data_IF_770829466804
#
_entry.id   IF_770829466804
#
_cell.length_a   1.000
_cell.length_b   1.000
_cell.length_c   1.000
_cell.angle_alpha   90.00
_cell.angle_beta   90.00
_cell.angle_gamma   90.00
#
_symmetry.space_group_name_H-M   'P 1'
#
loop_
_entity.id
_entity.type
_entity.pdbx_description
1 polymer ?
#
# COMPACT_ATOMS: atom_id res chain seq x y z
N UNK A 1 7.38 51.17 -46.38
CA UNK A 1 6.87 50.81 -46.68
C UNK A 1 7.18 49.22 -46.11
N UNK A 2 7.46 49.10 -45.22
CA UNK A 2 7.65 47.46 -44.69
C UNK A 2 7.29 47.30 -43.01
N UNK A 3 6.32 47.96 -42.92
CA UNK A 3 5.92 47.66 -41.40
C UNK A 3 4.38 46.50 -41.41
N UNK A 4 4.02 46.48 -42.18
CA UNK A 4 2.39 45.85 -42.30
C UNK A 4 2.74 44.16 -42.12
N UNK A 5 4.07 43.95 -42.71
CA UNK A 5 3.75 42.15 -42.67
C UNK A 5 3.88 41.11 -41.51
N UNK A 6 4.48 42.13 -40.64
CA UNK A 6 4.68 41.02 -39.23
C UNK A 6 3.60 41.12 -38.49
N UNK A 7 2.97 42.03 -38.53
CA UNK A 7 1.54 41.96 -37.78
C UNK A 7 0.75 40.62 -37.93
N UNK A 8 0.77 40.63 -39.04
CA UNK A 8 -0.15 39.23 -39.80
C UNK A 8 0.34 37.77 -39.51
N UNK A 9 1.47 37.87 -39.77
CA UNK A 9 2.40 36.35 -39.13
C UNK A 9 2.16 36.35 -37.69
N UNK A 10 2.42 37.11 -37.34
CA UNK A 10 1.99 37.11 -35.70
C UNK A 10 0.65 36.76 -35.25
N UNK A 11 -0.38 36.99 -36.00
CA UNK A 11 -1.72 36.91 -35.84
C UNK A 11 -1.88 35.48 -35.94
N UNK A 12 -1.47 34.75 -37.64
CA UNK A 12 -1.64 33.34 -37.61
C UNK A 12 -0.81 32.66 -36.77
N UNK A 13 0.03 32.66 -36.24
CA UNK A 13 1.18 31.76 -35.19
C UNK A 13 -0.26 31.61 -34.22
N UNK A 14 -0.43 32.98 -33.00
CA UNK A 14 -1.74 32.74 -32.09
C UNK A 14 -2.53 31.71 -32.59
N UNK A 15 -3.51 32.12 -33.78
CA UNK A 15 -4.53 31.15 -33.94
C UNK A 15 -4.38 29.82 -34.33
N UNK A 16 -3.23 29.05 -34.74
CA UNK A 16 -2.62 28.22 -34.64
C UNK A 16 -2.24 27.12 -33.23
N UNK A 17 -2.35 28.18 -32.27
CA UNK A 17 -1.69 28.02 -30.94
C UNK A 17 -3.53 27.38 -30.61
N UNK A 18 -4.09 28.14 -30.54
CA UNK A 18 -5.34 28.51 -29.65
C UNK A 18 -6.36 27.03 -30.10
N UNK A 19 -6.25 26.88 -31.63
CA UNK A 19 -6.80 25.74 -32.06
C UNK A 19 -6.21 24.37 -31.13
N UNK A 20 -4.63 24.52 -31.44
CA UNK A 20 -4.03 23.08 -30.50
C UNK A 20 -4.57 23.01 -29.42
N UNK A 21 -4.64 23.83 -28.40
CA UNK A 21 -4.90 23.54 -27.63
C UNK A 21 -6.45 22.93 -26.80
N UNK A 22 -7.37 23.67 -27.83
CA UNK A 22 -8.51 22.78 -27.61
C UNK A 22 -8.92 21.38 -28.54
N UNK A 23 -8.02 21.01 -28.92
CA UNK A 23 -8.38 19.82 -30.15
C UNK A 23 -7.65 18.52 -28.66
N UNK A 24 -6.16 19.20 -28.35
CA UNK A 24 -5.66 17.88 -27.19
C UNK A 24 -6.36 17.74 -25.94
N UNK A 25 -7.72 18.94 -25.26
CA UNK A 25 -8.35 18.88 -24.64
C UNK A 25 -9.45 18.00 -24.54
N UNK A 26 -10.27 18.34 -25.14
CA UNK A 26 -11.56 17.21 -25.40
C UNK A 26 -10.78 15.54 -25.67
N UNK A 27 -10.12 15.42 -26.55
CA UNK A 27 -9.43 13.75 -26.77
C UNK A 27 -9.15 12.88 -25.49
N UNK A 28 -8.26 13.87 -24.41
CA UNK A 28 -7.86 13.47 -23.17
C UNK A 28 -8.84 12.97 -21.94
N UNK A 29 -10.09 14.43 -21.91
CA UNK A 29 -11.69 13.99 -21.20
C UNK A 29 -12.39 13.07 -21.69
N UNK A 30 -12.83 12.50 -22.68
CA UNK A 30 -13.65 11.56 -23.35
C UNK A 30 -12.70 9.91 -23.15
N UNK A 31 -11.68 9.80 -23.16
CA UNK A 31 -10.64 8.36 -23.18
C UNK A 31 -11.01 8.18 -21.46
N UNK A 32 -10.68 8.89 -20.43
CA UNK A 32 -10.69 9.04 -19.16
C UNK A 32 -12.06 8.85 -18.76
N UNK A 33 -13.10 8.82 -19.28
CA UNK A 33 -14.56 8.56 -19.60
C UNK A 33 -14.55 7.53 -19.41
N UNK A 34 -13.81 6.63 -20.70
CA UNK A 34 -14.09 5.31 -21.07
C UNK A 34 -13.43 4.41 -20.48
N UNK A 35 -12.57 5.09 -19.35
CA UNK A 35 -11.51 4.32 -19.08
C UNK A 35 -12.28 3.49 -17.80
N UNK A 36 -12.96 4.58 -17.32
CA UNK A 36 -13.29 5.01 -15.51
C UNK A 36 -14.56 3.71 -15.82
N UNK A 37 -15.38 3.77 -16.77
CA UNK A 37 -16.66 3.27 -16.55
C UNK A 37 -16.63 1.52 -16.86
N UNK A 38 -15.42 1.07 -17.21
CA UNK A 38 -15.23 -0.52 -17.63
C UNK A 38 -14.10 -1.37 -16.71
N UNK A 39 -13.72 -0.21 -15.77
CA UNK A 39 -12.39 -1.53 -14.78
C UNK A 39 -13.42 -2.16 -14.00
N UNK A 40 -13.89 -3.30 -13.81
CA UNK A 40 -14.42 -4.23 -12.86
C UNK A 40 -13.35 -4.32 -11.34
N UNK A 41 -14.00 -4.21 -9.76
CA UNK A 41 -12.53 -4.67 -8.81
C UNK A 41 -11.85 -5.33 -8.96
N UNK A 42 -12.05 -6.44 -9.54
CA UNK A 42 -10.71 -7.26 -9.84
C UNK A 42 -9.76 -7.30 -10.47
N UNK A 43 -9.93 -6.01 -12.34
CA UNK A 43 -8.87 -5.11 -12.25
C UNK A 43 -8.34 -4.44 -11.77
N UNK A 44 -8.99 -3.65 -10.85
CA UNK A 44 -8.63 -2.38 -9.90
C UNK A 44 -7.33 -3.23 -9.00
N UNK A 45 -8.14 -4.36 -8.46
CA UNK A 45 -7.12 -5.37 -7.29
C UNK A 45 -6.18 -5.45 -7.95
N UNK A 46 -6.06 -6.29 -9.58
CA UNK A 46 -4.84 -6.86 -10.07
C UNK A 46 -3.77 -5.38 -10.08
N UNK A 47 -3.89 -4.56 -10.87
CA UNK A 47 -3.61 -3.19 -11.37
C UNK A 47 -2.84 -3.01 -9.68
N UNK A 48 -3.55 -2.43 -8.65
CA UNK A 48 -2.98 -1.85 -7.62
C UNK A 48 -2.39 -2.80 -6.49
N UNK A 49 -2.57 -4.65 -7.31
CA UNK A 49 -1.68 -5.49 -6.36
C UNK A 49 -0.24 -5.62 -7.14
N UNK A 50 0.13 -5.10 -8.10
CA UNK A 50 1.53 -5.03 -7.90
C UNK A 50 2.17 -3.94 -7.68
N UNK A 51 1.67 -3.31 -6.26
CA UNK A 51 2.44 -2.02 -5.74
C UNK A 51 2.40 -2.15 -4.26
N UNK A 52 1.54 -3.19 -3.51
CA UNK A 52 1.60 -4.00 -2.15
C UNK A 52 1.89 -5.45 -2.08
N UNK A 53 1.91 -5.72 -1.01
CA UNK A 53 2.25 -6.75 -0.63
C UNK A 53 1.39 -7.75 -0.72
N UNK A 54 1.39 -9.45 -1.40
CA UNK A 54 0.22 -10.22 -1.39
C UNK A 54 -0.78 -10.12 -0.37
N UNK A 55 -1.72 -9.91 -0.49
CA UNK A 55 -3.09 -10.31 0.56
C UNK A 55 -2.80 -10.95 1.72
N UNK A 56 -3.62 -10.80 2.50
CA UNK A 56 -4.04 -12.35 3.43
C UNK A 56 -5.24 -12.74 2.94
N UNK A 57 -5.42 -14.54 3.61
CA UNK A 57 -6.78 -14.72 3.59
C UNK A 57 -7.69 -14.38 5.30
N UNK A 58 -8.92 -13.95 4.86
CA UNK A 58 -9.05 -13.43 5.72
C UNK A 58 -9.55 -14.39 7.03
N UNK A 59 -9.46 -15.78 6.89
CA UNK A 59 -9.39 -16.62 7.58
C UNK A 59 -8.39 -16.37 8.85
N UNK A 60 -7.16 -16.32 7.91
CA UNK A 60 -5.87 -15.93 8.60
C UNK A 60 -5.53 -14.87 9.15
N UNK A 61 -6.63 -14.03 9.39
CA UNK A 61 -6.81 -12.54 10.22
C UNK A 61 -6.61 -13.12 11.83
N UNK A 62 -6.47 -12.40 12.55
CA UNK A 62 -6.29 -12.41 13.96
C UNK A 62 -7.86 -12.14 14.52
N UNK A 63 -8.43 -13.06 15.33
CA UNK A 63 -9.67 -13.34 15.41
C UNK A 63 -10.82 -13.21 14.65
N UNK A 64 -10.44 -14.10 13.67
CA UNK A 64 -11.01 -13.71 12.37
C UNK A 64 -12.82 -13.78 12.28
N UNK A 65 -13.14 -14.17 13.31
CA UNK A 65 -14.44 -14.51 13.80
C UNK A 65 -15.38 -12.64 14.35
N UNK A 66 -13.91 -11.76 14.69
CA UNK A 66 -14.25 -10.49 15.09
C UNK A 66 -14.99 -9.35 14.66
N UNK A 67 -16.05 -8.42 14.76
CA UNK A 67 -16.42 -7.77 14.39
C UNK A 67 -15.52 -6.76 13.34
N UNK A 68 -14.31 -6.18 14.11
CA UNK A 68 -12.88 -5.70 13.58
C UNK A 68 -12.83 -6.73 12.25
N UNK A 69 -12.38 -8.17 12.25
CA UNK A 69 -11.93 -8.68 11.12
C UNK A 69 -12.91 -8.72 10.12
N UNK A 70 -14.30 -8.55 10.11
CA UNK A 70 -15.50 -8.51 8.83
C UNK A 70 -15.31 -7.00 8.62
N UNK A 71 -14.90 -6.10 9.65
CA UNK A 71 -15.16 -4.92 8.54
C UNK A 71 -13.57 -4.56 7.98
N UNK A 72 -12.66 -5.46 8.20
CA UNK A 72 -11.36 -4.71 7.76
C UNK A 72 -11.75 -6.01 6.40
N UNK A 73 -12.05 -6.78 6.19
CA UNK A 73 -12.55 -7.69 5.04
C UNK A 73 -13.31 -6.69 3.79
N UNK A 74 -14.61 -6.05 4.75
CA UNK A 74 -15.68 -5.47 3.37
C UNK A 74 -14.90 -4.34 3.37
N UNK A 75 -14.11 -3.52 4.25
CA UNK A 75 -14.09 -2.00 3.09
C UNK A 75 -12.45 -2.07 2.76
N UNK A 76 -11.65 -2.89 3.37
CA UNK A 76 -10.15 -2.71 3.19
C UNK A 76 -9.62 -4.05 1.63
N UNK A 77 -10.39 -4.85 1.25
CA UNK A 77 -10.14 -5.53 -0.25
C UNK A 77 -11.32 -5.14 -1.17
N UNK A 78 -11.82 -3.75 -0.95
CA UNK A 78 -12.75 -3.14 -2.01
C UNK A 78 -11.58 -2.79 -3.28
N UNK A 79 -10.07 -1.94 -2.83
CA UNK A 79 -9.35 -1.96 -4.65
C UNK A 79 -8.09 -2.33 -4.15
N UNK A 80 -7.90 -3.11 -3.41
CA UNK A 80 -6.22 -3.79 -3.39
C UNK A 80 -6.63 -5.58 -2.46
N UNK A 81 -5.54 -6.01 -2.57
CA UNK A 81 -5.99 -7.10 -1.74
C UNK A 81 -5.84 -7.02 -0.57
N UNK A 82 -6.68 -7.60 0.64
CA UNK A 82 -6.37 -7.51 1.85
C UNK A 82 -5.30 -7.28 2.70
N UNK A 83 -5.38 -6.29 3.48
CA UNK A 83 -3.51 -6.05 4.06
C UNK A 83 -4.03 -6.56 5.51
N UNK A 84 -2.39 -7.47 6.03
CA UNK A 84 -2.46 -7.80 7.24
C UNK A 84 -2.26 -6.61 8.44
N UNK A 85 -3.29 -6.76 9.53
CA UNK A 85 -2.43 -5.75 11.00
C UNK A 85 -1.55 -5.41 10.76
N UNK A 86 -0.14 -6.81 10.78
CA UNK A 86 1.19 -6.52 11.12
C UNK A 86 1.37 -5.82 10.13
N UNK A 87 0.89 -5.53 8.81
CA UNK A 87 1.73 -3.98 8.00
C UNK A 87 2.46 -3.04 8.25
N UNK A 88 1.86 -2.51 9.46
CA UNK A 88 2.22 -1.09 10.29
C UNK A 88 2.11 -1.53 11.71
N UNK A 89 2.99 -0.53 12.49
CA UNK A 89 2.58 -0.26 14.29
C UNK A 89 1.32 0.48 14.23
N UNK A 90 1.22 0.04 15.71
CA UNK A 90 -0.09 0.93 16.26
C UNK A 90 0.13 2.04 15.93
N UNK A 91 0.76 3.46 16.25
CA UNK A 91 0.84 4.41 15.53
C UNK A 91 1.04 4.40 14.34
N UNK A 92 1.68 3.74 13.77
CA UNK A 92 1.23 4.40 11.47
C UNK A 92 -0.12 4.05 11.54
N UNK A 93 -1.02 2.73 11.95
CA UNK A 93 -2.34 2.75 11.33
C UNK A 93 -3.00 4.04 11.09
N UNK A 94 -3.20 4.82 12.40
CA UNK A 94 -4.01 6.51 12.18
C UNK A 94 -3.79 6.73 10.54
N UNK A 95 -2.79 7.13 10.59
CA UNK A 95 -2.55 7.94 9.24
C UNK A 95 -2.83 7.28 7.88
N UNK A 96 -2.39 5.98 8.16
CA UNK A 96 -2.23 4.74 6.67
C UNK A 96 -4.21 4.91 6.73
N UNK A 97 -4.83 4.32 7.61
CA UNK A 97 -6.55 4.36 7.13
C UNK A 97 -7.05 5.46 7.52
N UNK A 98 -6.64 6.27 7.63
CA UNK A 98 -7.36 7.92 7.53
C UNK A 98 -7.38 8.47 6.25
N UNK A 99 -6.43 8.17 5.72
CA UNK A 99 -6.06 8.08 3.82
C UNK A 99 -7.01 7.32 3.29
N UNK A 100 -7.49 6.29 3.76
CA UNK A 100 -7.74 5.32 3.05
C UNK A 100 -9.60 5.32 3.23
N UNK A 101 -9.75 5.88 4.34
CA UNK A 101 -11.27 6.37 4.64
C UNK A 101 -11.36 7.77 4.13
N UNK A 102 -10.43 8.49 3.81
CA UNK A 102 -10.74 9.71 2.72
C UNK A 102 -10.83 9.69 1.37
N UNK A 103 -10.30 8.08 1.10
CA UNK A 103 -10.01 8.00 -0.48
C UNK A 103 -12.00 7.39 -0.66
N UNK A 104 -12.10 6.45 0.24
CA UNK A 104 -13.18 5.41 0.28
C UNK A 104 -14.45 6.56 0.28
N UNK A 105 -14.35 7.47 1.04
CA UNK A 105 -15.59 8.44 0.96
C UNK A 105 -15.57 9.69 -0.35
N UNK A 106 -14.57 9.71 -0.89
CA UNK A 106 -14.01 10.46 -2.26
C UNK A 106 -14.58 9.79 -3.49
N UNK A 107 -14.75 8.53 -3.25
CA UNK A 107 -14.89 7.46 -4.26
C UNK A 107 -16.29 7.53 -4.59
N UNK A 108 -16.89 7.11 -2.76
CA UNK A 108 -18.55 6.98 -3.03
C UNK A 108 -18.97 7.78 -3.01
N UNK A 109 -18.93 9.26 -3.28
CA UNK A 109 -19.03 10.49 -3.32
C UNK A 109 -19.30 11.07 -5.14
N UNK A 110 -18.87 9.99 -5.79
CA UNK A 110 -18.51 9.47 -7.43
C UNK A 110 -19.71 8.98 -7.92
N UNK A 111 -20.69 8.45 -7.48
CA UNK A 111 -21.60 8.10 -7.61
C UNK A 111 -21.81 7.63 -8.88
N UNK A 112 -22.38 6.45 -9.66
CA UNK A 112 -22.55 6.59 -10.93
C UNK A 112 -21.21 6.59 -12.06
N UNK A 113 -20.34 6.78 -11.74
CA UNK A 113 -19.18 7.36 -12.44
C UNK A 113 -17.67 6.11 -12.20
N UNK A 114 -18.03 5.81 -11.10
CA UNK A 114 -16.94 4.83 -10.83
C UNK A 114 -17.68 3.57 -10.04
N UNK A 115 -16.79 2.54 -9.56
CA UNK A 115 -17.70 0.99 -9.29
C UNK A 115 -18.50 1.87 -7.68
N UNK A 116 -19.31 0.50 -7.69
CA UNK A 116 -20.20 1.05 -5.86
C UNK A 116 -19.25 0.58 -5.06
N UNK A 117 -18.74 1.50 -4.27
CA UNK A 117 -17.75 1.26 -3.10
C UNK A 117 -18.61 1.84 -1.75
N UNK A 118 -18.18 0.92 -0.91
CA UNK A 118 -18.60 1.67 0.38
C UNK A 118 -17.65 2.11 1.27
N UNK A 119 -18.21 3.27 2.00
CA UNK A 119 -17.30 3.61 3.14
C UNK A 119 -17.45 2.94 4.70
N UNK A 120 -16.64 3.13 5.25
CA UNK A 120 -17.65 2.83 7.07
C UNK A 120 -18.13 4.39 7.42
N UNK A 121 -18.82 3.96 8.44
CA UNK A 121 -19.63 5.38 9.47
C UNK A 121 -18.33 5.17 10.38
N UNK A 122 -18.91 6.56 11.02
CA UNK A 122 -17.52 6.71 12.01
C UNK A 122 -17.28 5.84 13.22
N UNK A 123 -18.44 5.13 13.60
CA UNK A 123 -18.56 3.95 14.55
C UNK A 123 -17.78 2.65 14.01
N UNK A 124 -18.08 2.77 12.65
CA UNK A 124 -17.30 1.09 12.13
C UNK A 124 -15.69 1.80 11.85
N UNK A 125 -15.36 3.20 11.53
CA UNK A 125 -13.84 3.55 11.43
C UNK A 125 -13.38 2.80 12.75
N UNK A 126 -13.95 3.40 13.91
CA UNK A 126 -13.04 3.51 15.45
C UNK A 126 -13.26 1.68 16.16
N UNK A 127 -14.02 1.22 15.32
CA UNK A 127 -13.93 -0.52 15.51
C UNK A 127 -12.54 -1.17 14.91
N UNK A 128 -12.60 -0.25 13.29
CA UNK A 128 -11.42 -0.55 12.96
C UNK A 128 -10.48 -0.53 13.59
N UNK A 129 -9.98 0.86 13.32
CA UNK A 129 -8.77 1.33 14.02
C UNK A 129 -8.56 1.03 15.36
N UNK A 130 -9.41 0.83 16.23
CA UNK A 130 -9.10 -0.37 17.57
C UNK A 130 -8.68 -1.79 17.17
N UNK A 131 -8.82 -2.59 16.19
CA UNK A 131 -8.74 -3.67 15.37
C UNK A 131 -7.33 -3.86 14.74
N UNK A 132 -7.34 -2.74 14.38
CA UNK A 132 -5.59 -2.64 13.65
C UNK A 132 -4.84 -2.56 14.83
N UNK A 133 -4.91 -1.49 15.28
CA UNK A 133 -3.98 -1.05 16.58
C UNK A 133 -3.54 -2.37 17.78
N UNK A 134 -4.56 -3.32 17.73
CA UNK A 134 -4.43 -4.17 18.76
C UNK A 134 -3.98 -5.25 18.08
N UNK A 135 -4.04 -5.76 16.72
CA UNK A 135 -2.96 -6.68 16.16
C UNK A 135 -2.02 -6.07 15.25
N UNK A 136 -1.59 -4.99 15.53
CA UNK A 136 -0.88 -4.36 14.62
C UNK A 136 0.70 -5.34 15.23
N UNK A 137 1.85 -4.72 13.88
CA UNK A 137 3.31 -4.96 14.64
C UNK A 137 3.57 -4.91 15.61
N UNK A 138 4.51 -5.32 16.57
CA UNK A 138 5.40 -4.36 17.68
C UNK A 138 6.41 -4.31 16.54
N UNK A 139 6.69 -2.67 16.69
CA UNK A 139 7.92 -2.62 16.53
C UNK A 139 9.10 -2.43 17.29
N UNK A 140 10.43 -2.97 17.34
CA UNK A 140 11.64 -2.71 18.10
C UNK A 140 11.73 -1.46 18.21
N UNK A 141 12.03 -0.95 19.57
CA UNK A 141 12.49 0.78 19.75
C UNK A 141 13.89 0.63 19.28
N UNK A 142 14.11 1.96 19.32
CA UNK A 142 14.62 2.49 18.25
C UNK A 142 16.13 2.52 19.12
N UNK A 143 17.19 2.03 18.94
CA UNK A 143 18.46 1.96 19.23
C UNK A 143 18.47 0.39 20.20
N UNK A 144 17.31 -0.60 20.00
CA UNK A 144 17.21 -1.64 21.14
C UNK A 144 17.39 -2.68 20.06
N UNK A 145 17.85 -2.76 19.00
CA UNK A 145 18.77 -3.94 18.12
C UNK A 145 19.47 -4.80 18.87
N UNK A 146 19.22 -6.48 19.68
CA UNK A 146 20.09 -7.41 19.77
C UNK A 146 21.28 -7.29 19.24
N UNK A 147 22.44 -7.78 20.01
CA UNK A 147 23.58 -7.56 19.30
C UNK A 147 23.82 -6.64 18.09
N UNK A 148 23.96 -5.57 18.23
CA UNK A 148 23.45 -4.76 17.03
C UNK A 148 24.88 -4.78 15.84
N UNK A 149 26.68 -5.17 16.42
CA UNK A 149 27.76 -5.25 15.86
C UNK A 149 27.80 -6.60 15.07
N UNK A 150 26.84 -8.01 15.32
CA UNK A 150 26.71 -9.01 14.70
C UNK A 150 26.42 -9.07 13.28
N UNK A 151 27.08 -9.93 11.87
CA UNK A 151 26.42 -9.34 10.93
C UNK A 151 24.88 -10.08 10.68
N UNK A 152 24.42 -10.68 11.28
CA UNK A 152 22.84 -11.41 11.52
C UNK A 152 21.78 -9.86 11.63
N UNK A 153 22.59 -9.23 12.65
CA UNK A 153 22.00 -7.88 13.09
C UNK A 153 22.00 -6.97 12.09
N UNK A 154 23.03 -6.84 11.00
CA UNK A 154 23.28 -6.09 10.28
C UNK A 154 22.54 -6.19 8.91
N UNK A 155 22.42 -7.95 8.63
CA UNK A 155 21.39 -8.08 7.76
C UNK A 155 19.53 -7.99 7.69
N UNK A 156 19.46 -7.75 9.01
CA UNK A 156 17.98 -8.26 9.68
C UNK A 156 17.97 -6.55 9.82
N UNK A 157 18.06 -5.47 10.00
CA UNK A 157 18.47 -3.85 9.84
C UNK A 157 18.16 -3.49 8.63
N UNK A 158 19.20 -3.79 7.13
CA UNK A 158 18.84 -2.83 6.04
C UNK A 158 17.87 -4.04 5.38
N UNK A 159 17.60 -4.99 5.89
CA UNK A 159 16.57 -5.84 5.08
C UNK A 159 14.64 -5.76 5.78
N UNK A 160 14.67 -5.35 6.64
CA UNK A 160 13.47 -5.44 7.08
C UNK A 160 13.38 -4.21 7.15
N UNK A 161 13.79 -3.15 7.18
CA UNK A 161 13.65 -1.99 6.96
C UNK A 161 13.09 -1.44 5.76
N UNK A 162 13.22 -1.72 4.55
CA UNK A 162 12.65 -2.01 3.00
C UNK A 162 11.33 -1.41 3.29
N UNK A 163 10.55 -1.49 3.79
CA UNK A 163 9.18 -1.17 4.00
C UNK A 163 8.07 -1.10 4.77
N UNK A 164 8.68 -1.03 6.08
CA UNK A 164 8.27 -0.74 7.45
C UNK A 164 9.25 -1.07 8.57
N UNK A 165 8.47 -0.52 10.33
CA UNK A 165 9.52 -0.34 11.06
C UNK A 165 10.11 -1.67 11.18
N UNK A 166 11.48 -1.78 12.07
CA UNK A 166 12.19 -3.29 11.96
C UNK A 166 10.69 -3.89 13.17
N UNK A 167 10.28 -5.32 13.17
CA UNK A 167 9.66 -6.13 14.26
C UNK A 167 10.38 -6.12 15.19
N UNK A 168 10.07 -6.32 16.56
CA UNK A 168 10.25 -6.86 17.19
C UNK A 168 10.78 -8.22 17.14
N UNK A 169 11.67 -8.85 17.25
CA UNK A 169 12.12 -10.45 17.68
C UNK A 169 11.57 -11.30 18.43
N UNK A 170 11.06 -10.59 19.73
CA UNK A 170 9.88 -11.22 20.57
C UNK A 170 8.71 -11.15 20.29
N UNK A 171 8.22 -10.85 19.54
CA UNK A 171 6.73 -10.96 18.72
C UNK A 171 6.46 -12.17 17.90
N UNK A 172 7.04 -13.08 17.84
CA UNK A 172 7.42 -14.76 17.38
C UNK A 172 8.42 -15.41 17.76
N UNK A 173 7.72 -16.64 17.97
CA UNK A 173 8.07 -17.96 18.82
C UNK A 173 9.94 -17.88 17.44
N UNK A 174 10.54 -18.94 18.05
CA UNK A 174 11.69 -19.48 17.15
C UNK A 174 11.18 -20.23 16.39
N UNK A 175 10.34 -20.89 16.79
CA UNK A 175 9.75 -22.22 15.18
C UNK A 175 8.79 -21.50 14.13
N UNK A 176 8.12 -20.22 14.03
CA UNK A 176 7.58 -19.32 13.43
C UNK A 176 8.23 -18.64 12.54
N UNK A 177 9.31 -18.11 13.28
CA UNK A 177 10.39 -17.19 12.46
C UNK A 177 10.74 -17.96 11.22
N UNK A 178 11.02 -18.76 10.38
CA UNK A 178 10.97 -19.39 9.11
C UNK A 178 10.28 -19.19 8.55
N UNK A 179 9.40 -19.18 8.65
CA UNK A 179 7.83 -19.13 7.55
C UNK A 179 7.60 -17.52 7.69
N UNK A 180 7.89 -16.70 8.73
CA UNK A 180 8.02 -15.28 8.22
C UNK A 180 8.48 -14.71 7.57
N UNK A 181 9.93 -15.17 7.86
CA UNK A 181 11.06 -15.09 6.71
C UNK A 181 10.88 -14.74 5.28
N UNK A 182 10.52 -15.97 5.13
CA UNK A 182 10.21 -16.63 3.61
C UNK A 182 9.07 -16.20 3.25
N UNK A 183 7.75 -15.68 3.78
CA UNK A 183 6.51 -14.83 3.39
C UNK A 183 7.27 -13.42 3.31
N UNK A 184 8.17 -12.92 3.89
CA UNK A 184 8.58 -11.17 3.86
C UNK A 184 9.42 -11.87 2.87
N UNK A 185 10.61 -12.46 1.97
CA UNK A 185 11.51 -12.22 0.61
C UNK A 185 10.45 -12.89 -0.41
N UNK A 186 8.80 -13.36 -0.16
CA UNK A 186 7.78 -13.46 -1.74
C UNK A 186 7.73 -12.13 -1.43
N UNK A 187 7.05 -11.31 -0.25
CA UNK A 187 6.73 -10.08 -0.63
C UNK A 187 7.44 -8.99 -1.41
N UNK A 188 8.93 -8.99 -0.98
CA UNK A 188 9.69 -8.51 -1.51
C UNK A 188 10.34 -8.85 -3.30
N UNK A 189 9.87 -9.87 -3.22
CA UNK A 189 9.93 -9.97 -5.13
C UNK A 189 8.42 -9.76 -5.77
N UNK A 190 7.60 -9.85 -4.76
CA UNK A 190 5.74 -9.40 -5.50
C UNK A 190 6.04 -7.64 -5.55
N UNK A 191 6.93 -7.13 -4.74
CA UNK A 191 6.90 -5.38 -4.38
C UNK A 191 8.13 -4.91 -5.56
N UNK A 192 8.81 -5.92 -5.88
CA UNK A 192 10.51 -5.47 -6.59
C UNK A 192 11.38 -4.65 -5.94
N UNK A 193 11.31 -5.23 -4.77
CA UNK A 193 12.61 -5.23 -3.64
C UNK A 193 13.55 -5.84 -3.71
N UNK A 194 14.54 -5.34 -3.18
CA UNK A 194 15.58 -6.60 -3.25
C UNK A 194 15.43 -7.62 -2.22
N UNK A 195 15.23 -8.90 -3.24
CA UNK A 195 15.24 -9.68 -2.60
C UNK A 195 16.93 -10.54 -2.30
N UNK A 196 16.36 -11.11 -0.43
CA UNK A 196 17.50 -11.68 -0.16
C UNK A 196 17.98 -12.99 -1.07
N UNK A 197 19.09 -13.18 -0.79
CA UNK A 197 19.34 -14.74 -0.99
C UNK A 197 19.54 -16.31 0.20
N UNK A 198 19.38 -17.18 -0.40
CA UNK A 198 19.25 -17.84 0.54
C UNK A 198 20.45 -18.28 1.64
N UNK A 199 21.49 -17.06 1.54
CA UNK A 199 22.51 -17.41 2.23
C UNK A 199 22.13 -16.28 3.60
N UNK A 200 21.58 -15.10 2.91
CA UNK A 200 21.31 -14.10 3.84
C UNK A 200 20.08 -14.08 4.62
N UNK A 201 18.92 -14.95 4.23
CA UNK A 201 17.78 -15.64 4.59
C UNK A 201 18.37 -16.42 6.09
N UNK A 202 19.28 -17.14 5.67
CA UNK A 202 19.85 -18.32 6.83
C UNK A 202 19.65 -17.33 7.86
N UNK A 203 21.18 -16.38 7.31
CA UNK A 203 21.69 -15.36 9.01
C UNK A 203 20.66 -15.05 9.31
N UNK A 204 19.71 -13.72 8.78
CA UNK A 204 18.68 -12.93 9.71
C UNK A 204 17.59 -14.28 10.04
N UNK A 205 17.03 -15.70 9.60
CA UNK A 205 16.62 -16.55 9.99
C UNK A 205 17.41 -16.92 11.23
N UNK A 206 18.41 -17.45 11.78
CA UNK A 206 19.51 -17.77 12.50
C UNK A 206 19.03 -16.49 13.74
N UNK A 207 19.38 -15.20 13.59
CA UNK A 207 19.35 -14.38 14.09
C UNK A 207 18.11 -14.09 14.79
N UNK A 208 17.20 -14.04 14.13
CA UNK A 208 15.86 -14.00 14.92
C UNK A 208 15.24 -14.94 15.59
N UNK A 209 15.74 -15.74 15.40
CA UNK A 209 15.65 -17.21 15.93
C UNK A 209 16.02 -17.22 17.48
N UNK A 210 17.37 -16.59 17.77
CA UNK A 210 18.07 -16.48 18.74
C UNK A 210 17.98 -15.41 19.31
N UNK A 211 16.43 -14.68 18.87
CA UNK A 211 16.17 -12.94 19.73
C UNK A 211 14.44 -13.31 20.17
N UNK A 212 14.05 -14.57 19.45
CA UNK A 212 12.89 -14.77 19.43
C UNK A 212 12.23 -14.88 21.14
N UNK A 213 10.57 -14.55 21.02
CA UNK A 213 9.91 -14.39 22.41
C UNK A 213 9.81 -16.33 22.77
#
# INVERSE_FOLDING_TARGET
MKRNNLLWVSISFIGIGLAGITATGTGNRNMMWVMGGMMDQREMREMMGGILPPGVDPQALPDPGSRGAALLAAYCAQCHHLPSPKMHTAEEWPRVSGRMFARERMMTGMRGIMMEMKSPTPQEEEILMQYLKTHAMKALARGSVPEPDSPGAGLFQQTCSQCHALPDPGQHTASEWPAVVERMRSNMAAMGKRVITEEEKRAITDYLVRHAG
#
